data_IF_794726955892
#
_entry.id   IF_794726955892
#
_cell.length_a   1.000
_cell.length_b   1.000
_cell.length_c   1.000
_cell.angle_alpha   90.00
_cell.angle_beta   90.00
_cell.angle_gamma   90.00
#
_symmetry.space_group_name_H-M   'P 1'
#
loop_
_entity.id
_entity.type
_entity.pdbx_description
1 polymer ?
#
# COMPACT_ATOMS: atom_id res chain seq x y z
N UNK A 1 20.95 17.55 3.08
CA UNK A 1 21.18 16.15 2.38
C UNK A 1 22.01 16.06 1.00
N UNK A 2 22.79 15.47 0.80
CA UNK A 2 23.42 16.14 -0.49
C UNK A 2 22.65 15.04 -1.37
N UNK A 3 21.48 13.92 -1.20
CA UNK A 3 20.91 12.81 -2.02
C UNK A 3 19.30 13.15 -1.48
N UNK A 4 18.09 12.76 -1.87
CA UNK A 4 16.98 12.14 -1.66
C UNK A 4 17.29 10.94 -0.74
N UNK A 5 16.89 10.97 0.52
CA UNK A 5 16.93 9.52 1.34
C UNK A 5 16.23 8.01 0.84
N UNK A 6 17.14 7.78 -0.16
CA UNK A 6 16.83 6.52 -0.66
C UNK A 6 16.94 5.27 0.11
N UNK A 7 18.29 4.62 -0.08
CA UNK A 7 19.17 3.45 0.88
C UNK A 7 18.53 3.57 2.53
N UNK A 8 19.00 4.53 2.56
CA UNK A 8 18.67 4.93 4.41
C UNK A 8 17.05 4.44 4.90
N UNK A 9 16.43 5.27 4.23
CA UNK A 9 14.65 4.79 4.38
C UNK A 9 14.17 3.52 4.13
N UNK A 10 14.99 2.68 3.01
CA UNK A 10 14.42 1.24 3.42
C UNK A 10 15.21 0.78 4.18
N UNK A 11 16.72 1.01 4.44
CA UNK A 11 16.42 0.27 5.71
C UNK A 11 16.21 0.08 6.88
N UNK A 12 15.53 2.09 7.46
CA UNK A 12 15.06 2.50 8.09
C UNK A 12 13.51 1.69 8.05
N UNK A 13 12.91 1.45 7.29
CA UNK A 13 11.88 0.71 7.42
C UNK A 13 11.41 -0.79 7.57
N UNK A 14 13.18 -1.46 7.57
CA UNK A 14 13.41 -2.78 8.08
C UNK A 14 13.43 -3.11 8.95
N UNK A 15 14.29 -2.16 9.72
CA UNK A 15 14.11 -2.04 11.09
C UNK A 15 13.29 -1.58 12.04
N UNK A 16 11.72 -1.26 11.32
CA UNK A 16 10.66 -1.38 11.69
C UNK A 16 9.77 -0.11 11.71
N UNK A 17 10.60 1.34 11.20
CA UNK A 17 9.98 2.88 11.05
C UNK A 17 8.93 2.87 10.09
N UNK A 18 8.48 3.20 10.03
CA UNK A 18 6.82 3.85 9.71
C UNK A 18 7.41 4.60 8.68
N UNK A 19 7.30 5.07 7.76
CA UNK A 19 7.85 5.99 6.40
C UNK A 19 6.66 6.38 5.49
N UNK A 20 6.35 7.44 5.32
CA UNK A 20 5.33 7.82 4.01
C UNK A 20 5.71 9.10 3.09
N UNK A 21 6.07 9.31 1.83
CA UNK A 21 6.67 9.74 1.55
C UNK A 21 6.29 11.15 0.87
N UNK A 22 6.39 12.10 0.49
CA UNK A 22 6.37 13.63 0.50
C UNK A 22 5.52 13.73 1.23
N UNK A 23 5.63 13.55 2.38
CA UNK A 23 5.38 14.47 3.92
C UNK A 23 3.59 13.41 4.21
N UNK A 24 4.17 12.24 3.56
CA UNK A 24 2.74 11.74 4.22
C UNK A 24 2.68 10.98 5.22
N UNK A 25 2.44 11.59 6.02
CA UNK A 25 1.93 10.96 7.76
C UNK A 25 1.11 10.27 8.03
N UNK A 26 0.31 10.25 7.24
CA UNK A 26 -1.15 9.12 7.60
C UNK A 26 -0.64 7.80 6.85
N UNK A 27 0.10 7.50 5.94
CA UNK A 27 0.40 6.53 5.52
C UNK A 27 1.72 6.57 6.32
N UNK A 28 2.81 6.66 6.71
CA UNK A 28 3.65 6.63 7.62
C UNK A 28 3.04 6.40 8.83
N UNK A 29 2.23 6.57 9.71
CA UNK A 29 1.91 5.97 10.60
C UNK A 29 0.86 4.94 10.49
N UNK A 30 0.69 4.69 9.06
CA UNK A 30 -0.02 3.06 9.13
C UNK A 30 0.75 2.39 8.43
N UNK A 31 2.18 2.07 8.12
CA UNK A 31 3.13 1.75 8.17
C UNK A 31 3.74 1.22 9.51
N UNK A 32 3.66 2.48 10.19
CA UNK A 32 4.53 1.73 11.57
C UNK A 32 3.28 1.01 12.34
N UNK A 33 1.92 1.49 12.23
CA UNK A 33 0.99 0.39 12.83
C UNK A 33 1.31 -0.99 12.44
N UNK A 34 1.10 -0.94 10.92
CA UNK A 34 1.26 -2.28 10.02
C UNK A 34 2.43 -3.59 10.91
N UNK A 35 3.37 -2.05 11.15
CA UNK A 35 4.80 -3.11 11.23
C UNK A 35 4.88 -3.94 12.91
N UNK A 36 4.07 -3.08 13.59
CA UNK A 36 3.96 -3.49 15.05
C UNK A 36 2.97 -4.86 14.66
N UNK A 37 1.79 -4.37 14.07
CA UNK A 37 1.29 -5.80 14.13
C UNK A 37 1.76 -6.80 14.03
N UNK A 38 2.82 -6.50 12.26
CA UNK A 38 3.00 -8.43 12.01
C UNK A 38 4.33 -8.66 13.00
N UNK A 39 4.74 -7.83 14.04
CA UNK A 39 5.79 -8.46 14.91
C UNK A 39 5.57 -10.05 15.34
N UNK A 40 6.49 -10.78 14.75
CA UNK A 40 6.77 -12.23 14.49
C UNK A 40 5.84 -13.12 13.75
N UNK A 41 4.93 -12.46 12.89
CA UNK A 41 4.91 -13.05 11.65
C UNK A 41 5.15 -13.28 10.53
N UNK A 42 4.92 -13.86 10.01
CA UNK A 42 5.93 -14.53 8.69
C UNK A 42 5.69 -13.53 7.61
N UNK A 43 6.54 -12.97 6.50
CA UNK A 43 5.99 -11.99 5.36
C UNK A 43 6.59 -10.25 5.78
N UNK A 44 6.01 -9.74 5.02
CA UNK A 44 6.76 -8.07 5.10
C UNK A 44 5.58 -7.19 5.21
N UNK A 45 6.21 -6.18 5.27
CA UNK A 45 5.02 -4.89 5.34
C UNK A 45 6.08 -3.74 4.65
N UNK A 46 5.71 -2.63 3.48
CA UNK A 46 6.19 -1.86 3.05
C UNK A 46 5.45 -0.64 2.83
N UNK A 47 6.01 0.27 2.79
CA UNK A 47 5.40 1.29 2.01
C UNK A 47 5.17 0.63 0.83
N UNK A 48 4.33 1.61 -0.02
CA UNK A 48 3.68 1.29 -1.86
C UNK A 48 3.18 2.54 -1.92
N UNK A 49 2.91 2.36 -3.35
CA UNK A 49 2.34 3.50 -4.58
C UNK A 49 2.17 2.69 -5.82
N UNK A 50 0.83 2.49 -6.34
CA UNK A 50 0.99 1.74 -7.26
C UNK A 50 1.06 2.75 -8.56
N UNK A 51 2.09 1.83 -9.25
CA UNK A 51 3.64 2.90 -10.08
C UNK A 51 2.01 3.03 -11.53
N UNK A 52 1.96 1.69 -12.13
CA UNK A 52 1.67 1.54 -13.15
C UNK A 52 0.74 0.34 -13.59
N UNK A 53 0.11 0.37 -15.01
CA UNK A 53 -0.99 -1.21 -14.83
C UNK A 53 -0.09 -2.19 -15.73
N UNK A 54 -0.43 -3.22 -15.92
CA UNK A 54 -0.27 -4.42 -17.32
C UNK A 54 -1.94 -4.29 -17.77
N UNK A 55 -2.26 -4.44 -18.95
CA UNK A 55 -3.60 -4.32 -19.36
C UNK A 55 -3.51 -5.43 -20.17
N UNK A 56 -3.87 -6.54 -20.17
CA UNK A 56 -3.84 -7.54 -20.64
C UNK A 56 -4.51 -8.22 -20.57
N UNK A 57 -5.87 -8.79 -21.52
CA UNK A 57 -7.15 -10.02 -21.35
C UNK A 57 -6.69 -11.27 -20.09
N UNK A 58 -7.45 -11.64 -19.37
CA UNK A 58 -7.12 -12.08 -18.23
C UNK A 58 -6.06 -12.13 -17.23
N UNK A 59 -5.23 -11.67 -17.33
CA UNK A 59 -3.33 -11.08 -17.06
C UNK A 59 -3.08 -9.35 -16.42
N UNK A 60 -4.60 -8.87 -16.26
CA UNK A 60 -4.27 -7.53 -15.74
C UNK A 60 -3.31 -7.60 -14.82
N UNK A 61 -2.63 -6.64 -14.25
CA UNK A 61 -1.90 -6.66 -12.62
C UNK A 61 -1.50 -5.38 -12.72
N UNK A 62 -1.01 -5.20 -11.82
CA UNK A 62 -0.27 -3.67 -10.96
C UNK A 62 0.93 -3.97 -10.64
N UNK A 63 2.13 -3.32 -10.87
CA UNK A 63 3.26 -2.65 -10.60
C UNK A 63 2.92 -1.67 -9.44
N UNK A 64 3.61 -2.15 -8.64
CA UNK A 64 3.83 -1.20 -7.46
C UNK A 64 5.11 -1.04 -7.12
N UNK A 65 5.51 0.20 -6.79
CA UNK A 65 7.11 0.59 -6.82
C UNK A 65 6.69 2.12 -5.61
N UNK A 66 8.22 2.66 -5.77
CA UNK A 66 8.14 4.25 -5.25
C UNK A 66 9.33 4.88 -5.84
N UNK A 67 9.41 5.80 -5.73
CA UNK A 67 10.81 6.70 -6.64
C UNK A 67 12.32 5.85 -5.65
N UNK A 68 12.35 5.48 -4.80
CA UNK A 68 13.36 4.82 -3.80
C UNK A 68 13.08 4.10 -2.99
N UNK A 69 11.38 4.22 -2.10
CA UNK A 69 11.96 3.71 -1.00
C UNK A 69 10.88 2.67 -0.37
N UNK A 70 11.19 1.61 -1.38
CA UNK A 70 10.18 0.17 -1.08
C UNK A 70 11.54 -0.79 -0.36
N UNK A 71 10.35 -1.36 1.15
CA UNK A 71 11.26 -1.62 2.26
C UNK A 71 11.78 -3.53 1.83
N UNK A 72 12.90 -3.46 1.95
CA UNK A 72 13.49 -5.05 1.21
C UNK A 72 12.76 -6.60 2.56
N UNK A 73 11.56 -5.85 3.42
CA UNK A 73 11.45 -7.28 3.95
C UNK A 73 10.28 -8.16 3.34
N UNK A 74 10.08 -7.26 2.22
CA UNK A 74 8.71 -7.94 1.08
C UNK A 74 9.94 -8.73 -0.19
N UNK A 75 11.37 -8.56 0.02
CA UNK A 75 11.72 -8.93 -1.39
C UNK A 75 11.79 -10.73 -1.19
N UNK A 76 11.72 -11.06 -2.49
CA UNK A 76 11.93 -12.58 -2.50
C UNK A 76 13.12 -13.07 -2.99
N UNK A 77 13.94 -11.89 -2.59
CA UNK A 77 15.42 -12.28 -2.95
C UNK A 77 16.26 -11.98 -2.42
N UNK A 78 17.98 -11.63 -2.79
CA UNK A 78 18.71 -10.36 -1.69
C UNK A 78 19.02 -9.66 -2.66
N UNK A 79 18.51 -8.19 -1.77
CA UNK A 79 18.36 -7.20 -3.15
C UNK A 79 19.95 -6.86 -3.10
N UNK A 80 19.72 -5.48 -4.83
CA UNK A 80 21.17 -5.17 -4.64
C UNK A 80 20.88 -4.16 -4.66
N UNK A 81 22.59 -3.40 -4.19
CA UNK A 81 22.80 -2.30 -3.76
C UNK A 81 23.45 -1.56 -5.61
N UNK A 82 22.38 -0.57 -5.72
CA UNK A 82 22.54 0.22 -7.17
C UNK A 82 22.63 1.72 -6.75
N UNK A 83 23.23 2.27 -7.63
CA UNK A 83 23.07 4.21 -7.70
C UNK A 83 22.79 4.27 -9.17
N UNK A 84 21.65 5.07 -9.47
CA UNK A 84 21.09 5.40 -11.07
C UNK A 84 20.84 7.06 -10.83
N UNK A 85 20.72 7.95 -11.80
CA UNK A 85 20.07 9.05 -11.47
C UNK A 85 18.57 9.31 -11.16
N UNK A 86 18.57 10.29 -10.23
CA UNK A 86 17.04 10.82 -9.80
C UNK A 86 16.57 12.22 -10.17
N UNK A 87 16.38 12.82 -11.25
CA UNK A 87 16.19 14.17 -11.48
C UNK A 87 15.13 14.83 -10.29
N UNK A 88 14.49 13.67 -9.62
CA UNK A 88 13.23 14.66 -9.13
C UNK A 88 14.18 15.24 -7.64
N UNK A 89 13.73 15.81 -7.32
CA UNK A 89 14.63 16.79 -6.29
C UNK A 89 16.00 17.93 -6.50
N UNK A 90 16.21 17.00 -7.56
CA UNK A 90 17.89 18.51 -7.85
C UNK A 90 18.69 17.99 -7.01
N UNK A 91 18.72 16.48 -6.72
CA UNK A 91 19.95 15.95 -5.98
C UNK A 91 20.85 15.54 -6.90
N UNK A 92 22.00 14.42 -6.03
CA UNK A 92 23.04 13.63 -6.42
C UNK A 92 22.62 12.33 -6.61
N UNK A 93 22.66 11.57 -7.22
CA UNK A 93 22.36 10.19 -8.12
C UNK A 93 22.64 9.37 -6.56
N UNK A 94 21.14 9.08 -5.95
CA UNK A 94 20.97 8.48 -4.84
C UNK A 94 21.35 7.09 -4.72
N UNK A 95 22.04 6.26 -3.94
CA UNK A 95 21.41 4.47 -3.57
C UNK A 95 20.68 4.26 -3.64
N UNK A 96 19.96 3.23 -3.83
CA UNK A 96 18.87 2.19 -3.33
C UNK A 96 19.29 0.65 -3.22
N UNK A 97 18.39 0.08 -2.83
CA UNK A 97 17.68 -1.54 -2.87
C UNK A 97 17.25 -1.71 -4.33
N UNK A 98 17.62 -2.84 -5.38
CA UNK A 98 16.74 -2.80 -6.13
C UNK A 98 16.53 -4.59 -5.95
N UNK A 99 15.28 -4.89 -6.01
CA UNK A 99 14.80 -6.38 -5.78
C UNK A 99 13.04 -6.59 -6.28
N UNK A 100 12.83 -7.80 -6.61
CA UNK A 100 11.45 -7.94 -6.62
C UNK A 100 11.24 -9.12 -5.39
N UNK A 101 10.07 -8.38 -5.30
CA UNK A 101 8.81 -9.03 -4.33
C UNK A 101 8.65 -10.61 -4.28
N UNK A 102 8.44 -10.75 -3.38
CA UNK A 102 8.36 -12.57 -3.09
C UNK A 102 6.81 -12.62 -3.53
N UNK A 103 6.60 -13.81 -4.24
CA UNK A 103 4.90 -14.01 -5.16
C UNK A 103 4.26 -14.70 -3.47
N UNK A 104 2.86 -14.20 -3.34
CA UNK A 104 2.23 -14.97 -2.26
C UNK A 104 0.95 -13.94 -1.94
N UNK A 105 0.33 -14.02 -1.47
CA UNK A 105 -0.79 -12.90 -0.54
C UNK A 105 -0.68 -11.67 -0.17
N UNK A 106 -0.94 -11.00 -0.18
CA UNK A 106 -0.97 -9.70 0.46
C UNK A 106 -1.96 -8.68 0.36
N UNK A 107 -2.34 -7.77 1.31
CA UNK A 107 -3.09 -6.62 1.62
C UNK A 107 -2.75 -5.46 1.19
N UNK A 108 -3.03 -4.41 0.37
CA UNK A 108 -3.21 -2.54 0.42
C UNK A 108 -3.89 -1.99 1.42
N UNK A 109 -3.59 -1.37 1.77
CA UNK A 109 -4.40 -0.41 3.20
C UNK A 109 -3.97 1.10 2.64
N UNK A 110 -5.21 1.63 3.32
CA UNK A 110 -4.70 3.10 2.55
C UNK A 110 -6.00 3.97 4.04
N UNK A 111 -5.28 5.09 4.79
CA UNK A 111 -5.92 5.67 5.66
C UNK A 111 -6.08 7.09 5.28
N UNK A 112 -7.07 7.71 4.69
CA UNK A 112 -7.37 8.64 4.41
C UNK A 112 -8.50 9.78 5.39
N UNK A 113 -8.14 10.82 5.29
CA UNK A 113 -9.40 11.30 5.95
C UNK A 113 -10.16 12.15 4.46
N UNK A 114 -11.20 12.25 5.80
CA UNK A 114 -12.42 13.01 4.73
C UNK A 114 -12.72 14.15 5.42
N UNK A 115 -12.16 14.80 5.92
CA UNK A 115 -11.87 16.17 6.51
C UNK A 115 -12.78 15.84 7.80
N UNK A 116 -13.95 15.17 8.08
CA UNK A 116 -14.72 15.14 9.70
C UNK A 116 -14.70 13.74 10.49
N UNK A 117 -13.91 12.85 9.66
CA UNK A 117 -13.31 11.04 10.20
C UNK A 117 -12.36 10.75 9.41
N UNK A 118 -12.03 9.52 9.68
CA UNK A 118 -11.32 8.73 9.22
C UNK A 118 -11.32 7.91 8.24
N UNK A 119 -11.04 7.41 7.30
CA UNK A 119 -11.84 5.52 6.50
C UNK A 119 -10.54 4.99 6.45
N UNK A 120 -10.31 3.73 6.45
CA UNK A 120 -9.55 2.62 6.04
C UNK A 120 -10.15 1.82 4.84
N UNK A 121 -9.44 1.60 4.10
CA UNK A 121 -9.78 1.33 2.55
C UNK A 121 -8.94 -0.22 2.81
N UNK A 122 -9.64 -1.01 2.64
CA UNK A 122 -8.71 -2.32 2.79
C UNK A 122 -8.80 -3.06 0.87
N UNK A 123 -7.68 -3.52 0.28
CA UNK A 123 -7.71 -4.19 -0.55
C UNK A 123 -6.68 -5.54 -0.68
N UNK A 124 -7.47 -6.72 -0.83
CA UNK A 124 -6.35 -8.35 -0.51
C UNK A 124 -6.19 -8.10 -2.07
N UNK A 125 -4.61 -8.47 -2.40
CA UNK A 125 -4.00 -8.83 -3.59
C UNK A 125 -3.23 -10.08 -3.18
N UNK A 126 -2.75 -10.11 -4.30
CA UNK A 126 -2.11 -11.70 -4.77
C UNK A 126 -1.13 -11.26 -5.68
N UNK A 127 0.14 -11.25 -5.26
CA UNK A 127 1.47 -10.89 -6.00
C UNK A 127 1.90 -11.80 -6.61
N UNK A 128 2.16 -11.61 -7.69
CA UNK A 128 2.46 -12.32 -8.93
C UNK A 128 4.31 -12.44 -9.19
N UNK A 129 4.97 -13.11 -10.12
CA UNK A 129 6.54 -13.18 -10.16
C UNK A 129 6.15 -12.12 -11.14
N UNK A 130 7.43 -11.00 -10.64
CA UNK A 130 7.67 -9.76 -11.77
C UNK A 130 8.14 -10.59 -13.00
N UNK A 131 8.23 -10.47 -14.02
CA UNK A 131 8.93 -10.63 -15.05
C UNK A 131 10.11 -9.59 -14.91
N UNK A 132 11.14 -9.66 -16.13
CA UNK A 132 12.69 -9.29 -16.17
C UNK A 132 12.59 -8.09 -16.29
N UNK A 133 12.75 -6.76 -15.79
CA UNK A 133 12.72 -5.14 -16.48
C UNK A 133 14.16 -4.67 -16.38
N UNK A 134 14.82 -5.08 -16.58
CA UNK A 134 16.39 -4.31 -16.83
C UNK A 134 16.50 -2.78 -16.64
N UNK A 135 16.01 -2.46 -17.18
CA UNK A 135 15.81 -0.75 -17.42
C UNK A 135 15.57 -0.23 -16.29
N UNK A 136 14.54 -0.93 -15.20
CA UNK A 136 13.49 -0.07 -13.88
C UNK A 136 14.50 0.20 -12.78
N UNK A 137 14.91 0.71 -12.90
CA UNK A 137 15.91 1.15 -11.81
C UNK A 137 15.50 1.15 -9.91
N UNK A 138 14.51 0.37 -9.67
CA UNK A 138 13.52 0.76 -8.43
C UNK A 138 13.19 -0.80 -7.85
N UNK A 139 13.06 -0.86 -6.94
CA UNK A 139 12.38 -2.47 -6.50
C UNK A 139 10.56 -2.17 -7.04
N UNK A 140 10.86 -3.44 -7.21
CA UNK A 140 9.12 -3.98 -7.79
C UNK A 140 8.14 -4.93 -7.10
N UNK A 141 7.30 -4.58 -7.47
CA UNK A 141 6.11 -5.50 -6.70
C UNK A 141 5.27 -5.58 -7.44
N UNK A 142 4.46 -7.04 -8.30
CA UNK A 142 3.37 -7.00 -9.22
C UNK A 142 2.50 -7.97 -8.56
N UNK A 143 0.92 -7.17 -8.60
CA UNK A 143 0.29 -8.11 -8.12
C UNK A 143 -1.01 -8.15 -8.56
N UNK A 144 -2.10 -9.16 -8.73
CA UNK A 144 -3.47 -9.00 -9.27
C UNK A 144 -4.50 -8.17 -7.76
N UNK A 145 -5.31 -7.49 -7.96
CA UNK A 145 -6.05 -7.03 -6.96
C UNK A 145 -7.39 -7.59 -7.05
N UNK A 146 -8.08 -7.96 -5.96
CA UNK A 146 -9.46 -9.00 -5.81
C UNK A 146 -10.74 -7.68 -5.89
N UNK A 147 -11.38 -7.54 -6.79
CA UNK A 147 -11.94 -8.98 -7.34
C UNK A 147 -11.00 -9.24 -8.63
N UNK A 148 -10.85 -8.07 -9.54
CA UNK A 148 -10.47 -7.86 -10.50
C UNK A 148 -9.78 -6.20 -10.57
N UNK A 149 -8.80 -5.68 -11.69
CA UNK A 149 -8.23 -4.45 -11.57
C UNK A 149 -9.54 -3.53 -12.01
N UNK A 150 -9.84 -3.72 -12.81
CA UNK A 150 -10.98 -2.77 -13.10
C UNK A 150 -12.26 -2.38 -12.24
N UNK A 151 -12.51 -3.48 -11.23
CA UNK A 151 -13.92 -3.55 -10.60
C UNK A 151 -13.34 -2.50 -8.98
N UNK A 152 -11.62 -3.19 -8.64
CA UNK A 152 -11.06 -2.70 -7.66
C UNK A 152 -10.22 -1.09 -7.35
N UNK A 153 -9.96 -1.10 -8.88
CA UNK A 153 -9.81 0.57 -8.97
C UNK A 153 -11.12 1.21 -8.90
N UNK A 154 -12.32 0.76 -9.61
CA UNK A 154 -13.15 1.71 -9.95
C UNK A 154 -14.00 1.87 -8.10
N UNK A 155 -13.47 0.69 -7.20
CA UNK A 155 -14.14 0.52 -6.07
C UNK A 155 -13.36 1.58 -5.07
N UNK A 156 -11.66 1.31 -5.23
CA UNK A 156 -10.98 2.48 -4.55
C UNK A 156 -10.96 4.27 -4.83
N UNK A 157 -11.31 4.84 -6.32
CA UNK A 157 -11.50 5.25 -6.63
C UNK A 157 -13.02 6.10 -5.80
N UNK A 158 -13.71 5.23 -6.20
CA UNK A 158 -15.36 5.48 -5.67
C UNK A 158 -15.27 6.13 -3.98
N UNK A 159 -14.75 5.36 -3.15
CA UNK A 159 -14.61 5.44 -1.93
C UNK A 159 -13.13 6.27 -1.24
N UNK A 160 -12.30 6.61 -2.21
CA UNK A 160 -11.34 8.07 -2.01
C UNK A 160 -10.01 7.64 -1.62
N UNK A 161 -9.69 6.28 -1.88
CA UNK A 161 -7.94 6.30 -1.69
C UNK A 161 -7.50 6.18 -2.06
N UNK A 162 -6.22 6.56 -1.04
CA UNK A 162 -4.92 7.19 -1.81
C UNK A 162 -3.96 6.36 -2.41
N UNK A 163 -3.39 7.05 -3.16
CA UNK A 163 -1.98 6.24 -4.17
C UNK A 163 -0.83 5.58 -3.24
N UNK A 164 -1.00 6.29 -2.04
CA UNK A 164 -0.01 5.94 -1.14
C UNK A 164 -0.79 5.02 -0.24
N UNK A 165 -0.25 3.84 0.16
CA UNK A 165 -0.41 2.58 0.97
C UNK A 165 0.68 2.09 1.58
N UNK A 166 0.00 1.39 2.96
CA UNK A 166 0.46 0.54 3.78
C UNK A 166 0.53 -0.92 2.70
N UNK A 167 1.49 -1.60 2.20
CA UNK A 167 1.22 -3.25 1.71
C UNK A 167 2.02 -3.96 2.69
N UNK A 168 1.42 -5.47 2.87
CA UNK A 168 1.64 -6.09 3.75
C UNK A 168 1.58 -7.73 3.07
N UNK A 169 2.28 -8.47 3.97
CA UNK A 169 2.02 -9.80 2.87
C UNK A 169 2.26 -10.71 4.03
N UNK A 170 2.40 -9.82 5.13
CA UNK A 170 1.82 -10.63 6.75
C UNK A 170 0.97 -10.48 7.21
N UNK A 171 0.18 -9.47 6.77
CA UNK A 171 -1.60 -9.54 7.72
C UNK A 171 -1.78 -9.34 6.37
N UNK A 172 -3.18 -10.12 7.06
CA UNK A 172 -4.22 -9.86 6.51
C UNK A 172 -5.93 -9.11 6.90
N UNK A 173 -6.91 -8.88 5.79
CA UNK A 173 -7.82 -7.81 6.53
C UNK A 173 -8.77 -8.10 7.86
N UNK A 174 -8.30 -9.11 8.34
CA UNK A 174 -8.89 -9.15 10.34
C UNK A 174 -8.08 -8.63 10.84
N UNK A 175 -6.93 -8.63 10.90
CA UNK A 175 -5.84 -8.37 11.69
C UNK A 175 -6.35 -5.86 11.47
N UNK A 176 -6.23 -6.05 10.25
CA UNK A 176 -6.86 -4.52 10.29
C UNK A 176 -8.37 -4.08 10.49
N UNK A 177 -9.12 -5.26 10.45
CA UNK A 177 -10.63 -4.50 10.87
C UNK A 177 -10.45 -4.24 12.55
N UNK A 178 -9.63 -5.53 12.61
CA UNK A 178 -9.90 -5.43 14.35
C UNK A 178 -9.22 -4.32 14.83
N UNK A 179 -7.95 -3.51 14.30
CA UNK A 179 -7.49 -2.71 14.22
C UNK A 179 -8.33 -1.12 14.26
N UNK A 180 -9.12 -1.15 13.21
CA UNK A 180 -10.25 -0.24 12.95
C UNK A 180 -11.27 0.01 13.60
N UNK A 181 -11.63 -1.65 14.34
CA UNK A 181 -12.74 -1.28 15.36
C UNK A 181 -12.02 -0.51 16.63
N UNK A 182 -10.75 -1.33 17.32
CA UNK A 182 -10.47 -0.42 18.18
C UNK A 182 -10.14 0.78 18.38
N UNK A 183 -10.13 1.59 17.06
CA UNK A 183 -9.94 3.41 16.99
C UNK A 183 -11.35 3.69 16.45
N UNK A 184 -11.55 3.11 16.31
CA UNK A 184 -13.66 3.78 15.63
C UNK A 184 -13.22 4.05 14.35
N UNK A 185 -12.34 3.47 13.60
CA UNK A 185 -12.78 3.94 12.22
C UNK A 185 -13.47 3.22 11.06
N UNK A 186 -13.95 3.86 10.11
CA UNK A 186 -14.91 3.23 8.93
C UNK A 186 -13.79 1.98 8.45
N UNK A 187 -14.40 1.19 8.03
CA UNK A 187 -13.45 0.35 7.18
C UNK A 187 -14.41 -0.29 5.94
N UNK A 188 -13.83 0.19 4.51
CA UNK A 188 -14.22 -0.35 3.12
C UNK A 188 -13.26 -1.16 2.42
N UNK A 189 -14.24 -2.48 2.46
CA UNK A 189 -13.37 -3.95 2.14
C UNK A 189 -13.76 -3.32 0.44
N UNK A 190 -12.53 -4.20 -0.66
CA UNK A 190 -12.73 -4.43 -2.00
C UNK A 190 -11.86 -5.45 -2.03
N UNK A 191 -12.67 -6.40 -1.86
CA UNK A 191 -12.09 -7.83 -1.73
C UNK A 191 -12.99 -8.45 -3.16
N UNK A 192 -13.12 -10.25 -3.08
CA UNK A 192 -13.75 -10.91 -4.29
C UNK A 192 -15.29 -10.77 -3.96
N UNK A 193 -16.28 -9.96 -2.99
CA UNK A 193 -17.68 -10.36 -3.02
C UNK A 193 -18.02 -8.68 -3.35
N UNK A 194 -16.81 -7.57 -3.79
CA UNK A 194 -17.03 -6.28 -4.29
C UNK A 194 -18.19 -6.37 -5.16
N UNK A 195 -19.86 -5.78 -5.10
CA UNK A 195 -20.26 -5.37 -6.43
C UNK A 195 -20.70 -3.74 -6.33
N UNK A 196 -20.14 -3.37 -7.28
CA UNK A 196 -19.88 -1.40 -7.48
C UNK A 196 -21.12 -0.76 -6.70
N UNK A 197 -22.65 -1.21 -6.83
CA UNK A 197 -23.60 -0.59 -6.90
C UNK A 197 -23.72 -1.05 -4.80
N UNK A 198 -23.81 -2.15 -4.51
CA UNK A 198 -23.77 -2.27 -2.95
C UNK A 198 -22.61 -1.48 -2.01
N UNK A 199 -21.32 -1.53 -3.04
CA UNK A 199 -20.44 -0.24 -2.23
C UNK A 199 -20.57 0.75 -2.46
N UNK A 200 -21.53 1.68 -3.26
CA UNK A 200 -22.30 3.02 -3.42
C UNK A 200 -23.15 3.36 -2.27
N UNK A 201 -23.75 2.00 -1.76
CA UNK A 201 -24.52 1.77 -1.03
C UNK A 201 -24.30 2.06 0.44
N UNK A 202 -23.28 1.18 0.68
CA UNK A 202 -22.35 0.70 1.63
C UNK A 202 -21.70 2.50 2.08
N UNK A 203 -21.28 2.86 1.22
CA UNK A 203 -20.42 4.18 1.75
C UNK A 203 -21.50 5.72 1.80
N UNK A 204 -22.59 5.54 1.63
CA UNK A 204 -23.77 6.21 2.07
C UNK A 204 -24.29 5.94 3.21
N UNK A 205 -24.36 4.95 3.28
CA UNK A 205 -25.17 3.95 4.83
C UNK A 205 -24.01 4.43 5.89
N UNK A 206 -22.86 4.40 5.94
CA UNK A 206 -21.65 4.50 6.95
C UNK A 206 -21.28 5.61 6.71
N UNK A 207 -21.42 6.73 5.79
CA UNK A 207 -21.56 8.14 5.71
C UNK A 207 -22.47 8.82 7.03
N UNK A 208 -23.56 8.09 6.82
CA UNK A 208 -24.48 8.58 7.92
C UNK A 208 -24.09 8.08 9.37
N UNK A 209 -23.87 6.84 9.73
CA UNK A 209 -23.58 5.90 10.40
C UNK A 209 -22.61 6.89 11.39
N UNK A 210 -21.68 6.86 10.88
CA UNK A 210 -20.20 7.92 11.18
C UNK A 210 -20.25 8.93 11.44
N UNK A 211 -21.12 10.02 11.02
CA UNK A 211 -21.79 11.03 11.25
C UNK A 211 -22.47 11.32 12.35
N UNK A 212 -23.63 10.36 12.96
CA UNK A 212 -24.30 10.39 13.91
C UNK A 212 -23.57 9.15 15.44
N UNK A 213 -22.38 8.68 15.05
CA UNK A 213 -22.19 8.20 16.06
C UNK A 213 -21.72 8.50 17.05
N UNK A 214 -21.78 9.83 17.68
CA UNK A 214 -21.33 10.53 18.61
C UNK A 214 -22.12 10.77 19.33
N UNK A 215 -23.85 10.61 18.90
CA UNK A 215 -25.09 10.47 19.47
C UNK A 215 -25.62 11.47 18.62
N UNK A 216 -26.85 11.55 18.64
CA UNK A 216 -27.98 12.29 17.48
C UNK A 216 -28.46 13.28 18.79
N UNK A 217 -28.22 14.69 18.50
CA UNK A 217 -28.31 15.74 19.79
C UNK A 217 -29.81 15.98 18.47
#
# INVERSE_FOLDING_TARGET
LPQLPGLAVQRLMADGYGFGAEGDWKTSALVRSMKVMSYGLDGGTSFMEDYTYHLEPGKNAVLGAHMLEICPSISGEKPRLEIHPLSIGGKEDPARLVFKAGPGEGINASMIDLGNRFRLLLNPVRVIECPEMPKLPVASVLWQPSPDLKTAATAWIMAGGAHHTGFSTALDKRYLHDYASMIGVEVVDIDNNTKINELKNKLRWNELYFHIMSGIA
#
